data_IF_407702567860
#
_entry.id   IF_407702567860
#
_cell.length_a   1.000
_cell.length_b   1.000
_cell.length_c   1.000
_cell.angle_alpha   90.00
_cell.angle_beta   90.00
_cell.angle_gamma   90.00
#
_symmetry.space_group_name_H-M   'P 1'
#
loop_
_entity.id
_entity.type
_entity.pdbx_description
1 polymer ?
#
# COMPACT_ATOMS: atom_id res chain seq x y z
N UNK A 1 -2.09 17.41 7.65
CA UNK A 1 -1.44 17.11 6.29
C UNK A 1 -1.14 15.46 6.53
N UNK A 2 -1.40 14.56 5.27
CA UNK A 2 -1.20 13.05 5.66
C UNK A 2 -0.13 13.32 5.12
N UNK A 3 0.84 12.52 5.35
CA UNK A 3 2.48 11.78 5.21
C UNK A 3 2.91 11.74 3.75
N UNK A 4 1.60 11.66 3.06
CA UNK A 4 1.78 10.30 1.20
C UNK A 4 2.06 11.97 0.86
N UNK A 5 1.40 13.06 1.11
CA UNK A 5 1.27 14.01 0.10
C UNK A 5 2.67 14.61 -0.18
N UNK A 6 3.80 14.56 0.39
CA UNK A 6 5.25 14.83 0.13
C UNK A 6 5.24 13.86 -1.29
N UNK A 7 5.23 12.93 -1.14
CA UNK A 7 5.43 11.50 -2.46
C UNK A 7 4.48 11.71 -3.40
N UNK A 8 3.63 11.60 -3.57
CA UNK A 8 2.03 11.44 -4.10
C UNK A 8 1.55 12.40 -4.51
N UNK A 9 0.75 12.61 -5.31
CA UNK A 9 -0.26 13.30 -5.77
C UNK A 9 -1.85 13.50 -5.35
N UNK A 10 -3.13 13.93 -5.58
CA UNK A 10 -4.07 13.66 -4.69
C UNK A 10 -4.68 12.51 -5.94
N UNK A 11 -4.44 13.05 -6.94
CA UNK A 11 -5.02 12.10 -7.86
C UNK A 11 -4.41 10.54 -8.16
N UNK A 12 -3.04 10.69 -7.80
CA UNK A 12 -2.12 9.39 -7.80
C UNK A 12 -2.73 8.29 -6.50
N UNK A 13 -2.63 9.04 -5.14
CA UNK A 13 -3.16 8.74 -4.23
C UNK A 13 -4.66 7.61 -4.55
N UNK A 14 -5.56 8.73 -4.52
CA UNK A 14 -6.99 8.11 -4.66
C UNK A 14 -7.29 7.00 -5.68
N UNK A 15 -6.00 6.90 -7.02
CA UNK A 15 -6.44 6.25 -7.98
C UNK A 15 -5.85 4.72 -7.48
N UNK A 16 -5.18 4.99 -6.26
CA UNK A 16 -4.79 3.43 -5.85
C UNK A 16 -6.05 2.98 -5.41
N UNK A 17 -5.53 1.40 -4.88
CA UNK A 17 -6.54 0.13 -4.73
C UNK A 17 -6.62 0.86 -3.21
N UNK A 18 -7.51 0.42 -2.40
CA UNK A 18 -7.39 0.19 -0.72
C UNK A 18 -6.46 -0.39 -0.35
N UNK A 19 -5.48 -1.66 -0.44
CA UNK A 19 -4.29 -1.82 -0.59
C UNK A 19 -3.87 -0.90 -0.24
N UNK A 20 -3.61 -0.77 -1.57
CA UNK A 20 -2.30 0.44 -1.89
C UNK A 20 -2.36 1.51 -1.28
N UNK A 21 -3.51 2.46 -0.83
CA UNK A 21 -3.18 3.44 -0.05
C UNK A 21 -2.99 3.28 1.28
N UNK A 22 -3.32 1.74 1.68
CA UNK A 22 -3.18 1.70 2.88
C UNK A 22 -1.46 1.66 3.25
N UNK A 23 -0.83 1.00 2.34
CA UNK A 23 0.45 1.06 1.95
C UNK A 23 0.62 1.92 1.77
N UNK A 24 0.68 3.01 1.16
CA UNK A 24 1.13 4.24 1.02
C UNK A 24 1.25 5.27 2.44
N UNK A 25 0.33 4.73 2.69
CA UNK A 25 0.30 5.68 4.76
C UNK A 25 1.10 4.74 5.23
N UNK A 26 1.07 3.93 5.18
CA UNK A 26 2.18 3.02 6.15
C UNK A 26 3.83 3.12 5.82
N UNK A 27 3.89 3.42 4.27
CA UNK A 27 5.35 3.44 4.21
C UNK A 27 5.42 5.01 4.02
N UNK A 28 4.72 5.71 3.92
CA UNK A 28 4.50 7.21 4.26
C UNK A 28 5.57 7.62 5.98
N UNK A 29 4.66 6.79 6.80
CA UNK A 29 4.77 7.28 8.11
C UNK A 29 6.00 6.23 8.54
N UNK A 30 6.42 5.41 8.35
CA UNK A 30 7.09 3.88 8.72
C UNK A 30 8.37 3.72 7.77
N UNK A 31 8.96 4.23 6.45
CA UNK A 31 9.35 3.90 5.31
C UNK A 31 10.19 4.96 5.36
N UNK A 32 10.60 6.38 5.73
CA UNK A 32 10.01 7.91 4.89
C UNK A 32 11.70 7.54 3.75
N UNK A 33 12.49 6.75 4.28
CA UNK A 33 13.70 6.91 3.19
C UNK A 33 13.39 5.87 2.03
N UNK A 34 12.91 5.32 2.32
CA UNK A 34 12.63 3.98 1.08
C UNK A 34 11.39 5.06 0.33
N UNK A 35 10.70 5.71 1.11
CA UNK A 35 9.28 6.30 0.12
C UNK A 35 10.53 7.60 -0.73
N UNK A 36 11.38 8.24 -0.17
CA UNK A 36 12.10 9.57 -0.49
C UNK A 36 12.82 8.86 -1.59
N UNK A 37 13.79 7.91 -1.20
CA UNK A 37 14.75 7.04 -2.75
C UNK A 37 14.09 6.68 -4.34
N UNK A 38 12.68 6.25 -3.20
CA UNK A 38 11.65 5.54 -4.59
C UNK A 38 10.80 7.14 -5.17
N UNK A 39 10.51 7.64 -4.38
CA UNK A 39 9.66 9.01 -5.45
C UNK A 39 11.20 10.33 -6.19
N UNK A 40 12.26 10.34 -5.62
CA UNK A 40 13.47 10.26 -6.49
C UNK A 40 13.78 9.95 -7.73
N UNK A 41 13.74 8.27 -7.35
CA UNK A 41 13.92 7.18 -8.84
C UNK A 41 12.80 7.26 -10.04
N UNK A 42 11.61 8.10 -9.59
CA UNK A 42 10.30 8.31 -10.22
C UNK A 42 9.44 6.45 -10.11
N UNK A 43 9.80 6.02 -9.50
CA UNK A 43 9.01 4.77 -9.25
C UNK A 43 7.84 4.25 -8.22
N UNK A 44 8.11 5.53 -6.74
CA UNK A 44 6.91 5.17 -5.77
C UNK A 44 5.87 4.59 -6.19
N UNK A 45 5.34 5.92 -7.71
CA UNK A 45 3.69 5.65 -7.78
C UNK A 45 3.50 4.28 -8.36
N UNK A 46 4.16 3.91 -9.00
CA UNK A 46 4.07 2.63 -9.92
C UNK A 46 4.11 1.94 -9.08
N UNK A 47 5.20 1.47 -8.39
CA UNK A 47 5.03 0.58 -7.14
C UNK A 47 3.96 -0.21 -6.80
N UNK A 48 3.45 1.01 -5.83
CA UNK A 48 2.09 1.16 -4.72
C UNK A 48 1.21 1.02 -5.91
N UNK A 49 1.12 1.51 -6.66
CA UNK A 49 -0.13 0.50 -7.54
C UNK A 49 -0.04 -0.73 -8.11
N UNK A 50 1.39 -1.08 -8.29
CA UNK A 50 1.37 -2.33 -8.69
C UNK A 50 0.68 -3.53 -7.69
N UNK A 51 1.49 -3.31 -6.44
CA UNK A 51 1.23 -4.04 -5.48
C UNK A 51 0.08 -3.80 -4.51
N UNK A 52 -0.71 -2.87 -4.87
CA UNK A 52 -2.09 -2.18 -4.54
C UNK A 52 -3.08 -3.32 -5.28
N UNK A 53 -3.20 -3.28 -6.45
CA UNK A 53 -3.69 -3.91 -7.36
C UNK A 53 -3.22 -5.55 -7.29
N UNK A 54 -2.11 -6.11 -7.00
CA UNK A 54 -2.22 -7.17 -6.81
C UNK A 54 -2.49 -7.68 -5.21
N UNK A 55 -2.32 -6.79 -4.12
CA UNK A 55 -3.30 -7.39 -3.11
C UNK A 55 -4.66 -6.85 -2.98
N UNK A 56 -5.01 -6.39 -3.93
CA UNK A 56 -6.68 -6.90 -4.14
C UNK A 56 -7.23 -7.88 -4.70
N UNK A 57 -6.20 -8.34 -5.58
CA UNK A 57 -6.80 -9.47 -6.39
C UNK A 57 -6.29 -10.68 -5.16
N UNK A 58 -5.36 -10.79 -4.50
CA UNK A 58 -6.04 -11.62 -3.66
C UNK A 58 -6.60 -11.90 -2.57
N UNK A 59 -6.78 -10.20 -2.02
CA UNK A 59 -8.23 -10.31 -1.16
C UNK A 59 -9.26 -10.75 -1.88
N UNK A 60 -9.52 -10.84 -2.95
CA UNK A 60 -10.92 -11.46 -3.92
C UNK A 60 -10.55 -12.74 -3.93
N UNK A 61 -9.77 -13.39 -4.59
CA UNK A 61 -9.88 -14.53 -3.81
C UNK A 61 -9.60 -15.65 -2.71
N UNK A 62 -9.60 -14.62 -1.94
CA UNK A 62 -9.79 -15.31 -0.68
C UNK A 62 -11.17 -15.38 -0.25
N UNK A 63 -11.64 -14.43 -0.55
CA UNK A 63 -13.13 -13.97 -0.45
C UNK A 63 -13.67 -15.43 -1.11
N UNK A 64 -13.41 -15.36 -2.43
CA UNK A 64 -14.06 -16.38 -3.72
C UNK A 64 -13.83 -17.82 -3.12
N UNK A 65 -12.72 -18.19 -1.99
CA UNK A 65 -12.25 -19.26 -1.50
C UNK A 65 -13.12 -19.53 -0.06
N UNK A 66 -13.78 -18.54 0.31
CA UNK A 66 -15.13 -18.78 1.34
C UNK A 66 -14.80 -18.12 2.51
N UNK A 67 -13.65 -17.02 2.83
CA UNK A 67 -13.06 -16.57 3.53
C UNK A 67 -13.97 -15.36 3.51
N UNK A 68 -14.61 -14.69 5.16
CA UNK A 68 -14.95 -13.88 4.98
C UNK A 68 -14.67 -12.54 4.93
N UNK A 69 -15.27 -11.64 4.45
CA UNK A 69 -14.19 -9.81 4.42
C UNK A 69 -13.34 -9.88 5.13
N UNK A 70 -13.85 -9.32 6.19
CA UNK A 70 -12.30 -9.47 7.21
C UNK A 70 -11.56 -9.99 7.76
N UNK A 71 -11.65 -11.41 7.55
CA UNK A 71 -10.56 -12.52 7.54
C UNK A 71 -9.62 -12.33 6.44
N UNK A 72 -10.16 -11.62 5.38
CA UNK A 72 -9.58 -11.89 4.06
C UNK A 72 -8.64 -10.70 4.14
N UNK A 73 -9.20 -9.38 4.91
CA UNK A 73 -8.48 -8.57 4.64
C UNK A 73 -7.03 -8.17 5.58
N UNK A 74 -7.71 -9.07 6.82
CA UNK A 74 -6.83 -8.80 8.15
C UNK A 74 -5.41 -10.20 6.97
N UNK A 75 -5.57 -11.22 6.45
CA UNK A 75 -4.43 -11.84 5.76
C UNK A 75 -3.44 -10.59 5.28
N UNK A 76 -4.07 -9.77 4.28
CA UNK A 76 -4.12 -8.18 3.03
C UNK A 76 -3.07 -7.77 4.16
N UNK A 77 -3.79 -7.21 5.30
CA UNK A 77 -3.19 -6.20 6.09
C UNK A 77 -1.32 -6.95 6.52
N UNK A 78 -1.48 -7.68 6.77
CA UNK A 78 -0.64 -8.60 7.64
C UNK A 78 0.64 -8.28 6.61
N UNK A 79 0.32 -8.57 5.50
CA UNK A 79 1.21 -8.24 4.06
C UNK A 79 1.89 -7.10 4.21
N UNK A 80 0.86 -6.15 4.58
CA UNK A 80 1.13 -4.81 4.40
C UNK A 80 2.20 -3.98 5.53
N UNK A 81 1.78 -4.49 6.58
CA UNK A 81 2.75 -4.28 8.08
C UNK A 81 3.88 -5.63 8.09
N UNK A 82 4.75 -6.32 7.12
CA UNK A 82 5.31 -7.26 7.52
C UNK A 82 6.60 -6.30 7.90
N UNK A 83 6.97 -5.44 6.96
CA UNK A 83 8.18 -4.77 6.83
C UNK A 83 8.74 -4.08 7.86
N UNK A 84 9.39 -3.86 8.63
CA UNK A 84 10.23 -3.19 10.07
C UNK A 84 10.06 -1.78 9.25
N UNK A 85 9.41 -1.21 10.89
CA UNK A 85 10.03 0.07 10.40
C UNK A 85 11.31 1.03 9.95
N UNK A 86 11.64 1.72 9.81
CA UNK A 86 13.08 2.55 9.31
C UNK A 86 13.29 3.12 10.63
N UNK A 87 14.63 2.89 11.12
CA UNK A 87 15.29 4.03 11.83
C UNK A 87 16.30 4.78 11.83
#
# INVERSE_FOLDING_TARGET
MAKWQKYLTKDEYWSLTYPGRVMADYWTDWLPKTCKRMHAEGTLYSFLKEMGESLLEEQVELIHSGMAEDGAWEVIKEQIYSLPPER
#
